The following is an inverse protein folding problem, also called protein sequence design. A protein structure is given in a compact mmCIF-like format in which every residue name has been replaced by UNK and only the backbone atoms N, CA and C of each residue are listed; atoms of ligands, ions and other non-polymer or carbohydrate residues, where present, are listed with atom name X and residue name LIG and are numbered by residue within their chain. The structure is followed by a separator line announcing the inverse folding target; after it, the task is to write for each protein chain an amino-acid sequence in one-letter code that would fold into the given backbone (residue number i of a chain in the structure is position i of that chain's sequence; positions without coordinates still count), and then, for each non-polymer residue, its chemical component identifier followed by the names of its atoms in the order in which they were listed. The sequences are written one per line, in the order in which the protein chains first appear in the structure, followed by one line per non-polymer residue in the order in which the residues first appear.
data_IF_630914279833
#
_entry.id   IF_630914279833
#
_cell.length_a   1.000
_cell.length_b   1.000
_cell.length_c   1.000
_cell.angle_alpha   90.00
_cell.angle_beta   90.00
_cell.angle_gamma   90.00
#
_symmetry.space_group_name_H-M   'P 1'
#
loop_
_entity.id
_entity.type
_entity.pdbx_description
1 polymer ?
#
# COMPACT_ATOMS: atom_id res chain seq x y z
N UNK A 1 23.57 11.47 23.46
CA UNK A 1 22.80 12.47 23.05
C UNK A 1 21.47 11.90 22.15
N UNK A 2 20.39 12.49 22.52
CA UNK A 2 18.92 11.46 22.87
C UNK A 2 18.49 12.16 21.69
N UNK A 3 18.83 13.20 20.57
CA UNK A 3 18.05 14.49 20.01
C UNK A 3 18.01 13.53 18.70
N UNK A 4 17.96 11.99 18.27
CA UNK A 4 18.08 11.82 16.67
C UNK A 4 17.25 10.82 16.83
N UNK A 5 16.07 10.45 16.62
CA UNK A 5 15.79 9.30 15.76
C UNK A 5 16.32 8.55 14.35
N UNK A 6 16.71 7.82 14.54
CA UNK A 6 17.56 6.78 13.51
C UNK A 6 16.72 5.71 12.70
N UNK A 7 15.60 5.74 12.09
CA UNK A 7 14.92 4.83 11.22
C UNK A 7 15.55 4.39 10.45
N UNK A 8 16.83 3.40 11.03
CA UNK A 8 17.70 2.27 9.66
C UNK A 8 17.05 1.49 8.83
N UNK A 9 15.75 1.15 9.53
CA UNK A 9 14.97 0.01 8.59
C UNK A 9 14.19 0.90 7.70
N UNK A 10 14.27 1.99 7.27
CA UNK A 10 13.64 2.52 5.87
C UNK A 10 12.45 2.30 5.30
N UNK A 11 12.29 1.75 4.26
CA UNK A 11 10.93 1.17 3.53
C UNK A 11 10.64 -0.09 4.31
N UNK A 12 11.84 -0.51 4.48
CA UNK A 12 11.35 -2.46 5.14
C UNK A 12 10.96 -2.00 6.68
N UNK A 13 9.94 -1.92 6.67
CA UNK A 13 9.21 -1.90 8.17
C UNK A 13 7.93 -3.46 7.68
N UNK A 14 8.17 -4.10 9.22
CA UNK A 14 6.73 -4.79 9.34
C UNK A 14 6.81 -6.11 8.10
N UNK A 15 6.14 -6.41 7.51
CA UNK A 15 5.78 -7.58 6.52
C UNK A 15 6.98 -7.17 5.30
N UNK A 16 7.16 -5.75 4.93
CA UNK A 16 8.05 -5.74 4.21
C UNK A 16 9.49 -6.24 4.42
N UNK A 17 9.87 -5.91 5.71
CA UNK A 17 11.02 -6.58 6.50
C UNK A 17 10.94 -8.11 6.14
N UNK A 18 10.13 -8.64 6.66
CA UNK A 18 10.03 -10.03 7.07
C UNK A 18 10.01 -10.98 5.87
N UNK A 19 9.45 -10.58 5.02
CA UNK A 19 9.33 -11.66 3.79
C UNK A 19 10.45 -11.03 2.74
N UNK A 20 10.69 -9.58 2.78
CA UNK A 20 11.98 -9.30 1.80
C UNK A 20 13.56 -10.78 2.76
N UNK A 21 13.33 -10.51 3.96
CA UNK A 21 14.47 -10.93 4.68
C UNK A 21 14.39 -12.69 4.90
N UNK A 22 12.95 -13.40 4.36
CA UNK A 22 12.20 -14.92 4.30
C UNK A 22 12.32 -15.12 5.62
N UNK A 23 12.10 -14.12 6.69
CA UNK A 23 11.87 -14.36 8.38
C UNK A 23 10.38 -14.85 8.28
N UNK A 24 10.18 -16.29 9.11
CA UNK A 24 9.03 -16.65 9.43
C UNK A 24 8.29 -15.78 10.36
N UNK A 25 6.65 -15.47 10.79
CA UNK A 25 6.15 -14.72 11.43
C UNK A 25 5.00 -15.70 12.16
N UNK A 26 4.96 -14.95 13.31
CA UNK A 26 3.64 -16.23 14.09
C UNK A 26 2.55 -15.85 13.14
N UNK A 27 2.00 -14.39 12.63
CA UNK A 27 0.95 -14.56 11.59
C UNK A 27 1.40 -13.40 10.80
N UNK A 28 0.67 -13.90 9.19
CA UNK A 28 1.27 -12.48 8.43
C UNK A 28 0.48 -11.52 8.63
N UNK A 29 0.69 -10.45 7.71
CA UNK A 29 0.17 -8.90 8.04
C UNK A 29 -1.03 -9.07 7.11
N UNK A 30 -2.41 -8.79 7.74
CA UNK A 30 -3.39 -8.77 7.54
C UNK A 30 -4.62 -9.89 7.68
N UNK A 31 -3.70 -10.83 8.20
CA UNK A 31 -4.57 -12.10 8.50
C UNK A 31 -5.47 -11.99 9.05
N UNK A 32 -6.65 -12.56 9.64
CA UNK A 32 -7.78 -12.80 9.96
C UNK A 32 -8.38 -14.21 10.04
N UNK A 33 -9.00 -14.67 11.01
CA UNK A 33 -10.16 -15.94 11.18
C UNK A 33 -11.64 -15.32 10.83
N UNK A 34 -12.05 -16.51 10.19
CA UNK A 34 -13.39 -15.94 9.79
C UNK A 34 -14.71 -17.28 9.93
N UNK A 35 -15.58 -17.20 10.38
CA UNK A 35 -16.60 -18.41 10.89
C UNK A 35 -16.91 -19.28 9.38
N UNK A 36 -16.83 -18.24 8.45
CA UNK A 36 -17.29 -19.06 6.80
C UNK A 36 -16.23 -18.84 6.09
N UNK A 37 -15.94 -19.76 5.18
CA UNK A 37 -15.13 -19.39 3.56
C UNK A 37 -15.48 -18.45 2.57
N UNK A 38 -14.64 -18.37 2.23
CA UNK A 38 -14.89 -17.09 1.00
C UNK A 38 -13.98 -17.88 -0.12
N UNK A 39 -14.46 -17.33 -1.67
CA UNK A 39 -13.51 -17.79 -2.69
C UNK A 39 -13.93 -16.57 -3.28
N UNK A 40 -12.35 -16.11 -4.48
CA UNK A 40 -12.23 -15.27 -5.09
C UNK A 40 -12.40 -16.07 -6.09
N UNK A 41 -12.50 -15.27 -7.23
CA UNK A 41 -12.80 -15.11 -8.78
C UNK A 41 -12.59 -14.14 -9.58
N UNK A 42 -12.24 -14.08 -10.53
CA UNK A 42 -12.75 -13.11 -12.39
C UNK A 42 -11.73 -11.83 -11.70
N UNK A 43 -11.08 -12.06 -11.58
CA UNK A 43 -9.96 -10.86 -11.30
C UNK A 43 -9.84 -10.16 -12.60
N UNK A 44 -9.82 -9.31 -13.44
CA UNK A 44 -10.03 -8.02 -14.33
C UNK A 44 -9.29 -7.34 -14.36
N UNK A 45 -8.37 -6.90 -15.07
CA UNK A 45 -7.72 -5.23 -14.86
C UNK A 45 -7.92 -4.59 -16.04
N UNK A 46 -8.20 -3.56 -16.12
CA UNK A 46 -8.54 -2.15 -16.45
C UNK A 46 -8.27 -1.02 -16.40
N UNK A 47 -7.18 -0.22 -17.63
CA UNK A 47 -7.15 1.50 -17.17
C UNK A 47 -6.88 1.30 -16.10
N UNK A 48 -6.12 0.40 -15.05
CA UNK A 48 -5.76 0.91 -13.33
C UNK A 48 -6.86 0.78 -12.38
N UNK A 49 -8.16 -0.07 -13.30
CA UNK A 49 -9.01 -0.33 -12.35
C UNK A 49 -8.91 -1.83 -12.15
N UNK A 50 -9.22 -2.59 -10.95
CA UNK A 50 -9.19 -3.58 -10.66
C UNK A 50 -10.56 -4.42 -10.38
N UNK A 51 -10.86 -5.18 -10.96
CA UNK A 51 -12.06 -6.17 -10.38
C UNK A 51 -12.14 -7.45 -9.95
N UNK A 52 -12.70 -7.82 -9.11
CA UNK A 52 -12.31 -9.04 -8.02
C UNK A 52 -13.65 -9.25 -8.23
N UNK A 53 -14.16 -11.02 -7.98
CA UNK A 53 -15.74 -11.63 -7.32
C UNK A 53 -15.32 -11.64 -6.09
N UNK A 54 -15.65 -11.71 -4.92
CA UNK A 54 -15.26 -12.33 -3.83
C UNK A 54 -17.10 -13.40 -3.46
N UNK A 55 -17.19 -14.85 -3.04
CA UNK A 55 -18.49 -15.40 -2.98
C UNK A 55 -18.12 -15.69 -1.79
N UNK A 56 -19.11 -15.92 -0.25
CA UNK A 56 -19.09 -16.64 0.45
C UNK A 56 -19.78 -17.91 0.44
N UNK A 57 -18.90 -18.70 0.35
CA UNK A 57 -19.06 -20.33 -0.10
C UNK A 57 -19.45 -21.76 1.35
N UNK A 58 -19.31 -20.58 2.84
CA UNK A 58 -19.38 -21.11 3.47
C UNK A 58 -21.10 -21.24 3.82
N UNK A 59 -21.57 -21.87 5.12
CA UNK A 59 -23.03 -22.00 5.87
C UNK A 59 -23.22 -21.02 6.62
N UNK A 60 -22.34 -20.07 6.66
CA UNK A 60 -22.86 -18.80 8.32
C UNK A 60 -22.39 -17.04 7.44
N UNK A 61 -23.18 -16.24 7.56
CA UNK A 61 -22.61 -14.68 7.52
C UNK A 61 -21.92 -14.63 8.04
N UNK A 62 -20.55 -14.12 6.67
CA UNK A 62 -19.23 -13.10 7.65
C UNK A 62 -18.93 -11.93 6.87
N UNK A 63 -17.81 -11.18 7.70
CA UNK A 63 -17.00 -10.68 6.65
C UNK A 63 -16.21 -10.89 6.41
N UNK A 64 -15.50 -10.61 5.09
CA UNK A 64 -14.03 -10.89 4.36
C UNK A 64 -13.14 -9.61 4.19
N UNK A 65 -12.11 -9.26 4.02
CA UNK A 65 -11.15 -8.14 3.97
C UNK A 65 -10.41 -8.11 2.92
N UNK A 66 -11.06 -7.84 1.35
CA UNK A 66 -10.01 -8.26 0.31
C UNK A 66 -8.73 -7.52 0.21
N UNK A 67 -7.67 -7.57 0.00
CA UNK A 67 -6.75 -7.16 0.48
C UNK A 67 -5.65 -6.77 -0.89
N UNK A 68 -5.53 -5.81 -1.55
CA UNK A 68 -4.53 -5.66 -3.17
C UNK A 68 -3.42 -5.39 -3.00
N UNK A 69 -2.66 -6.20 -3.37
CA UNK A 69 -1.19 -6.04 -3.09
C UNK A 69 -0.53 -6.08 -4.37
N UNK A 70 0.47 -4.92 -4.34
CA UNK A 70 1.28 -4.73 -5.69
C UNK A 70 2.69 -5.61 -5.33
N UNK A 71 3.17 -6.43 -6.41
CA UNK A 71 4.08 -6.22 -6.09
C UNK A 71 4.96 -5.96 -7.11
N UNK A 72 6.32 -5.79 -6.59
CA UNK A 72 7.60 -5.02 -8.08
C UNK A 72 8.13 -5.82 -8.87
N UNK A 73 8.35 -4.96 -9.73
CA UNK A 73 9.45 -5.30 -10.41
C UNK A 73 10.83 -5.69 -9.83
N UNK A 74 11.56 -7.20 -10.10
CA UNK A 74 12.77 -7.49 -9.32
C UNK A 74 14.05 -7.18 -10.33
N UNK A 75 13.74 -6.01 -10.46
CA UNK A 75 15.05 -5.22 -11.39
C UNK A 75 16.31 -4.81 -10.68
N UNK A 76 16.05 -5.00 -9.08
CA UNK A 76 17.40 -4.37 -8.18
C UNK A 76 17.23 -2.77 -8.04
N UNK A 77 16.12 -2.04 -8.18
CA UNK A 77 16.11 -0.99 -7.52
C UNK A 77 15.19 -1.69 -5.52
N UNK A 78 15.93 -0.60 -4.56
CA UNK A 78 16.09 -1.05 -3.20
C UNK A 78 14.27 -0.78 -3.05
N UNK A 79 13.39 -1.71 -3.19
CA UNK A 79 12.07 -1.54 -2.57
C UNK A 79 11.56 -3.26 -2.05
N UNK A 80 10.19 -2.82 -1.35
CA UNK A 80 9.81 -4.48 -0.73
C UNK A 80 9.10 -5.04 -1.96
N UNK A 81 9.52 -6.19 -2.09
CA UNK A 81 8.55 -7.87 -2.47
C UNK A 81 7.24 -7.20 -3.35
N UNK A 82 6.64 -6.38 -2.37
CA UNK A 82 5.08 -6.48 -2.79
C UNK A 82 4.42 -5.34 -1.56
N UNK A 83 3.77 -4.58 -1.92
CA UNK A 83 3.14 -3.82 -0.88
C UNK A 83 1.61 -3.15 -0.47
N UNK A 84 1.04 -3.57 0.06
CA UNK A 84 -0.83 -3.29 0.30
C UNK A 84 -0.80 -2.00 -0.61
N UNK A 85 -1.53 -1.20 -1.14
CA UNK A 85 -2.12 -0.46 -2.04
C UNK A 85 -3.63 -0.29 -1.98
N UNK A 86 -4.64 -1.27 -1.66
CA UNK A 86 -5.90 -1.39 -1.33
C UNK A 86 -6.83 -2.42 -0.91
N UNK A 87 -7.63 -2.04 0.33
CA UNK A 87 -8.65 -3.04 0.59
C UNK A 87 -9.88 -2.39 1.01
N UNK A 88 -10.50 -3.39 0.83
CA UNK A 88 -12.39 -3.25 0.62
C UNK A 88 -12.83 -4.57 1.94
N UNK A 89 -13.76 -4.26 2.92
CA UNK A 89 -14.34 -5.28 3.95
C UNK A 89 -15.61 -5.18 2.94
N UNK A 90 -16.07 -6.27 2.84
CA UNK A 90 -17.10 -6.48 2.52
C UNK A 90 -17.73 -7.89 3.35
N UNK A 91 -18.82 -7.85 4.20
CA UNK A 91 -20.06 -8.75 4.79
C UNK A 91 -21.16 -9.61 3.65
N UNK A 92 -21.20 -11.15 3.56
CA UNK A 92 -21.52 -11.33 2.61
C UNK A 92 -22.32 -12.57 3.26
N UNK A 93 -23.90 -12.83 3.03
CA UNK A 93 -24.57 -14.07 3.52
C UNK A 93 -24.00 -15.08 2.87
N UNK A 94 -24.44 -16.65 3.22
CA UNK A 94 -24.30 -17.69 2.87
C UNK A 94 -24.75 -17.69 1.46
N UNK A 95 -23.89 -18.04 0.40
CA UNK A 95 -23.92 -17.91 -1.14
C UNK A 95 -23.80 -16.48 -1.66
N UNK A 96 -24.43 -15.50 -0.75
CA UNK A 96 -24.04 -14.40 -1.75
C UNK A 96 -22.73 -13.73 -1.77
N UNK A 97 -22.62 -13.19 -3.48
CA UNK A 97 -21.64 -12.68 -3.57
C UNK A 97 -21.22 -11.68 -3.88
N UNK A 98 -20.21 -10.45 -3.94
CA UNK A 98 -19.97 -9.43 -4.31
C UNK A 98 -18.84 -8.72 -5.47
N UNK A 99 -18.81 -7.85 -6.21
CA UNK A 99 -17.53 -7.49 -7.16
C UNK A 99 -17.35 -6.28 -6.56
N UNK A 100 -16.16 -6.52 -6.19
CA UNK A 100 -15.07 -5.98 -5.33
C UNK A 100 -14.36 -4.72 -6.10
N UNK A 101 -13.91 -3.27 -6.35
CA UNK A 101 -13.19 -2.69 -7.56
C UNK A 101 -12.79 -1.61 -6.80
N UNK A 102 -11.16 -2.04 -7.45
CA UNK A 102 -10.26 -1.19 -6.50
C UNK A 102 -9.70 -0.12 -8.00
N UNK A 103 -9.14 1.59 -7.68
CA UNK A 103 -8.81 2.44 -8.52
C UNK A 103 -7.50 2.15 -8.02
N UNK A 104 -6.04 2.51 -8.86
CA UNK A 104 -5.06 2.13 -8.61
C UNK A 104 -4.53 3.67 -9.64
N UNK A 105 -3.96 4.56 -8.15
CA UNK A 105 -3.65 5.75 -9.09
C UNK A 105 -2.12 5.76 -9.40
N UNK A 106 -1.49 6.44 -10.25
CA UNK A 106 -0.15 6.43 -10.66
C UNK A 106 1.08 5.96 -9.29
N UNK A 107 0.65 6.79 -7.99
CA UNK A 107 1.13 6.67 -7.14
C UNK A 107 1.87 5.44 -6.57
N UNK A 108 0.38 4.71 -6.71
CA UNK A 108 0.66 2.85 -6.65
C UNK A 108 1.89 2.42 -6.72
N UNK A 109 2.51 2.78 -8.20
CA UNK A 109 3.70 2.29 -8.62
C UNK A 109 4.94 3.08 -8.65
N UNK A 110 5.03 4.21 -8.27
CA UNK A 110 5.67 5.27 -8.00
C UNK A 110 6.85 5.00 -6.74
N UNK A 111 8.18 5.05 -7.00
CA UNK A 111 8.91 5.12 -6.57
C UNK A 111 9.74 6.53 -6.07
N UNK A 112 10.32 7.32 -5.50
CA UNK A 112 11.56 8.24 -4.87
C UNK A 112 12.62 7.99 -5.58
N UNK A 113 13.17 8.82 -6.71
CA UNK A 113 14.44 8.72 -7.03
C UNK A 113 14.74 9.85 -8.37
N UNK A 114 15.50 10.80 -7.35
CA UNK A 114 16.01 12.27 -7.69
C UNK A 114 14.46 12.64 -7.86
N UNK A 115 13.27 12.24 -7.75
CA UNK A 115 11.94 12.65 -7.99
C UNK A 115 10.76 11.31 -7.93
N UNK A 116 9.76 11.72 -8.11
CA UNK A 116 8.68 10.82 -7.91
C UNK A 116 8.56 10.29 -9.96
N UNK A 117 8.51 8.79 -9.81
CA UNK A 117 8.90 8.14 -10.99
C UNK A 117 8.22 6.60 -11.16
N UNK A 118 7.66 6.40 -12.41
CA UNK A 118 7.22 4.74 -11.95
C UNK A 118 8.17 4.07 -13.40
N UNK A 119 8.81 2.79 -12.10
CA UNK A 119 10.04 2.81 -13.28
C UNK A 119 9.26 1.72 -13.98
N UNK A 120 9.76 1.76 -15.58
CA UNK A 120 9.22 0.79 -16.42
C UNK A 120 9.44 -1.07 -16.02
N UNK A 121 8.31 -1.96 -16.06
CA UNK A 121 8.67 -2.84 -15.62
C UNK A 121 7.49 -3.82 -15.53
N UNK A 122 7.27 -5.44 -15.50
CA UNK A 122 6.52 -6.10 -15.24
C UNK A 122 6.13 -6.39 -13.36
N UNK A 123 4.93 -5.76 -13.39
CA UNK A 123 4.09 -5.89 -11.86
C UNK A 123 3.28 -6.88 -11.61
N UNK A 124 3.13 -7.18 -10.50
CA UNK A 124 2.02 -8.18 -10.42
C UNK A 124 0.79 -7.70 -9.34
N UNK A 125 -0.07 -7.54 -9.87
CA UNK A 125 -1.38 -7.21 -8.84
C UNK A 125 -1.78 -8.69 -8.13
N UNK A 126 -1.56 -8.47 -6.99
CA UNK A 126 -1.96 -10.01 -5.83
C UNK A 126 -3.23 -9.70 -4.79
N UNK A 127 -4.47 -10.21 -5.59
CA UNK A 127 -5.74 -10.44 -4.57
C UNK A 127 -5.71 -11.26 -3.59
N UNK A 128 -5.94 -11.22 -2.17
CA UNK A 128 -5.59 -11.94 -1.23
C UNK A 128 -6.04 -11.76 0.26
N UNK A 129 -6.80 -12.43 1.12
CA UNK A 129 -7.52 -12.46 2.77
C UNK A 129 -5.96 -11.76 3.31
N UNK A 130 -4.77 -12.39 2.82
CA UNK A 130 -3.40 -11.12 3.74
C UNK A 130 -2.13 -11.37 2.72
N UNK A 131 -1.00 -10.75 3.33
CA UNK A 131 0.11 -10.77 2.49
C UNK A 131 0.26 -12.50 2.29
N UNK A 132 -0.09 -13.22 2.93
CA UNK A 132 0.77 -14.47 2.91
C UNK A 132 -0.43 -15.34 2.00
N UNK A 133 -1.26 -15.56 2.26
CA UNK A 133 -2.79 -15.61 1.55
C UNK A 133 -3.50 -15.06 0.24
N UNK A 134 -2.73 -15.37 -1.05
CA UNK A 134 -3.08 -14.35 -1.98
C UNK A 134 -3.59 -15.65 -2.78
N UNK A 135 -4.79 -15.00 -3.26
CA UNK A 135 -5.88 -16.10 -3.86
C UNK A 135 -5.92 -15.96 -5.79
N UNK A 136 -5.29 -15.00 -6.18
CA UNK A 136 -5.31 -14.50 -7.61
C UNK A 136 -4.37 -13.87 -7.64
N UNK A 137 -3.71 -13.81 -9.06
CA UNK A 137 -2.69 -13.01 -9.32
C UNK A 137 -2.77 -12.47 -10.79
N UNK A 138 -2.47 -11.16 -11.02
CA UNK A 138 -2.30 -11.26 -12.96
C UNK A 138 -0.99 -9.72 -13.09
N UNK A 139 -0.48 -10.39 -13.86
CA UNK A 139 1.00 -9.34 -14.30
C UNK A 139 0.30 -8.06 -15.52
N UNK A 140 0.77 -6.92 -15.08
CA UNK A 140 0.66 -5.74 -15.68
C UNK A 140 2.27 -5.41 -16.23
N UNK A 141 2.26 -4.67 -17.61
CA UNK A 141 3.53 -4.21 -18.19
C UNK A 141 3.00 -2.82 -17.79
N UNK A 142 4.01 -1.68 -16.96
CA UNK A 142 3.74 -0.15 -16.92
C UNK A 142 5.51 0.02 -17.43
N UNK A 143 5.27 1.36 -18.26
CA UNK A 143 6.13 2.12 -19.21
C UNK A 143 6.53 3.35 -17.92
N UNK A 144 7.27 3.80 -18.02
CA UNK A 144 7.80 4.65 -17.43
C UNK A 144 7.19 6.18 -17.21
N UNK A 145 6.51 6.61 -16.24
CA UNK A 145 5.87 7.56 -16.01
C UNK A 145 6.45 8.52 -15.12
N UNK A 146 6.66 9.80 -15.31
CA UNK A 146 7.05 11.11 -14.56
C UNK A 146 5.81 11.17 -13.65
N UNK A 147 5.43 11.27 -12.34
CA UNK A 147 4.64 11.40 -11.03
C UNK A 147 4.87 12.68 -10.72
N UNK A 148 3.87 13.28 -11.23
CA UNK A 148 4.12 14.87 -10.05
C UNK A 148 3.83 14.99 -8.82
N UNK A 149 4.87 15.67 -8.05
CA UNK A 149 4.90 15.85 -6.32
C UNK A 149 3.61 16.48 -6.08
N UNK A 150 3.12 15.79 -4.85
CA UNK A 150 1.66 16.42 -4.17
C UNK A 150 2.14 18.06 -4.18
N UNK A 151 0.99 18.60 -5.14
CA UNK A 151 0.80 20.38 -4.74
C UNK A 151 1.58 20.64 -3.19
N UNK A 152 1.12 20.21 -2.54
CA UNK A 152 1.52 20.56 -0.83
C UNK A 152 2.99 20.06 -0.61
N UNK A 153 4.12 19.78 -1.39
CA UNK A 153 5.44 19.23 -1.59
C UNK A 153 5.88 20.22 -1.90
N UNK A 154 5.60 20.79 -3.27
CA UNK A 154 5.75 21.89 -4.09
C UNK A 154 6.17 23.06 -3.06
N UNK A 155 7.82 23.22 -3.49
CA UNK A 155 9.00 24.48 -2.59
C UNK A 155 9.49 24.10 -1.26
N UNK A 156 8.66 22.71 -1.05
CA UNK A 156 9.08 22.04 0.43
C UNK A 156 10.48 21.39 0.20
N UNK A 157 11.01 21.41 1.32
CA UNK A 157 12.61 20.67 1.21
C UNK A 157 12.37 19.33 1.09
N UNK A 158 11.39 18.52 1.37
CA UNK A 158 11.32 17.40 0.53
C UNK A 158 10.60 17.10 -0.68
N UNK A 159 10.51 18.30 -1.61
CA UNK A 159 10.58 18.03 -3.10
C UNK A 159 12.02 17.76 -3.54
N UNK A 160 12.88 17.88 -2.91
CA UNK A 160 14.64 18.20 -3.11
C UNK A 160 15.09 18.32 -2.07
N UNK A 161 15.34 16.67 -1.35
CA UNK A 161 15.73 16.97 0.17
C UNK A 161 17.56 17.07 0.02
N UNK A 162 17.91 17.70 0.37
CA UNK A 162 19.17 18.20 0.55
C UNK A 162 20.00 18.66 1.68
N UNK A 163 20.88 18.16 2.52
CA UNK A 163 21.33 18.46 3.87
C UNK A 163 19.72 18.21 4.92
N UNK A 164 19.91 19.20 5.97
CA UNK A 164 18.91 19.51 7.06
C UNK A 164 18.35 20.64 6.55
N UNK A 165 16.54 20.29 6.94
CA UNK A 165 15.55 20.99 6.22
C UNK A 165 15.58 22.33 7.42
N UNK A 166 15.75 23.71 7.06
CA UNK A 166 15.36 25.37 7.97
C UNK A 166 14.31 24.86 8.90
N UNK A 167 14.22 25.57 9.81
CA UNK A 167 12.86 26.48 10.19
C UNK A 167 11.97 26.91 9.29
N UNK A 168 12.54 27.27 8.46
CA UNK A 168 11.70 27.97 7.28
C UNK A 168 10.78 27.16 6.36
N UNK A 169 11.99 26.09 6.03
CA UNK A 169 11.05 25.17 5.00
C UNK A 169 10.00 24.32 6.07
N UNK A 170 10.66 23.99 7.29
CA UNK A 170 9.61 22.98 8.21
C UNK A 170 7.96 23.91 8.66
N UNK A 171 8.52 25.32 8.88
CA UNK A 171 6.92 26.36 9.03
C UNK A 171 6.03 25.75 7.41
N UNK A 172 7.12 26.16 6.18
CA UNK A 172 6.41 26.07 5.00
C UNK A 172 5.32 24.75 4.97
N UNK A 173 5.66 23.33 5.30
CA UNK A 173 5.37 22.30 5.29
C UNK A 173 4.21 22.70 6.27
N UNK A 174 4.28 22.56 7.38
CA UNK A 174 3.18 23.03 8.42
C UNK A 174 2.11 24.01 8.44
N UNK A 175 2.42 24.82 7.46
CA UNK A 175 1.19 25.71 6.80
C UNK A 175 0.59 25.22 5.46
N UNK A 176 1.03 24.45 4.63
CA UNK A 176 0.38 24.11 3.42
C UNK A 176 0.16 22.34 3.83
N UNK A 177 0.21 21.79 4.78
CA UNK A 177 -0.54 20.23 5.04
C UNK A 177 -2.06 20.81 4.66
N UNK A 178 -2.72 19.45 4.21
CA UNK A 178 -4.26 19.19 3.85
C UNK A 178 -4.92 19.48 5.52
N UNK A 179 -6.07 20.00 4.96
CA UNK A 179 -6.65 20.70 6.46
C UNK A 179 -6.80 19.58 6.97
N UNK A 180 -7.17 18.05 6.84
CA UNK A 180 -7.07 17.12 7.79
C UNK A 180 -5.87 16.25 8.23
N UNK A 181 -5.12 17.20 7.66
CA UNK A 181 -3.44 17.14 8.55
C UNK A 181 -3.12 17.92 9.81
N UNK A 182 -3.84 18.92 9.66
CA UNK A 182 -3.58 20.46 10.80
C UNK A 182 -4.55 20.39 11.75
N UNK A 183 -5.92 19.36 11.94
CA UNK A 183 -6.64 19.05 13.14
C UNK A 183 -6.12 17.79 13.88
N UNK A 184 -5.09 17.37 13.48
CA UNK A 184 -4.03 16.28 14.52
C UNK A 184 -3.29 17.08 15.37
N UNK A 185 -3.99 16.99 16.58
CA UNK A 185 -3.19 17.56 17.65
C UNK A 185 -1.54 17.30 18.19
N UNK A 186 -1.09 17.93 17.82
CA UNK A 186 0.52 17.83 17.98
C UNK A 186 0.54 16.98 19.82
N UNK A 187 0.19 15.72 20.16
CA UNK A 187 0.43 15.32 21.02
C UNK A 187 -0.56 14.17 21.84
N UNK A 188 -1.55 14.16 21.20
CA UNK A 188 -2.46 13.13 21.78
C UNK A 188 -1.85 11.48 21.64
N UNK A 189 -0.47 11.06 21.57
CA UNK A 189 -0.26 10.10 21.95
C UNK A 189 -0.41 9.26 23.30
N UNK A 190 -1.80 8.52 23.97
CA UNK A 190 -1.84 8.53 25.23
C UNK A 190 -0.94 7.08 25.34
N UNK A 191 -0.18 6.95 25.99
CA UNK A 191 0.58 6.27 27.15
C UNK A 191 -0.20 4.69 26.90
#
# INVERSE_FOLDING_TARGET
NIDYACYAEDVYVGYRYYEKAGQPVAYPFGYGLSYTKFEYTNLLISDRQVTVQVRNVGNRAGSEVVQLYMANPQDGTYRPLKELRAFEKVFLQPGEGAMVTFLLASRDFAIYQDGWRIPTGTYAVLVGSSSADIRLSQQVIVEEEKVPAPAWLAGSWYAKPAGQPSIGEWRHIMENLPAEAKDAEPGSFSE
#
